data_IF_274655666397
#
_entry.id   IF_274655666397
#
_cell.length_a   1.000
_cell.length_b   1.000
_cell.length_c   1.000
_cell.angle_alpha   90.00
_cell.angle_beta   90.00
_cell.angle_gamma   90.00
#
_symmetry.space_group_name_H-M   'P 1'
#
loop_
_entity.id
_entity.type
_entity.pdbx_description
1 polymer ?
#
# COMPACT_ATOMS: atom_id res chain seq x y z
N UNK A 1 7.99 -25.17 -0.48
CA UNK A 1 6.24 -24.56 -0.55
C UNK A 1 6.56 -23.40 0.45
N UNK A 2 6.57 -21.99 0.26
CA UNK A 2 6.62 -21.15 0.87
C UNK A 2 5.10 -20.75 1.27
N UNK A 3 4.48 -20.65 2.34
CA UNK A 3 3.57 -20.14 2.83
C UNK A 3 2.65 -19.54 1.55
N UNK A 4 3.33 -18.49 1.20
CA UNK A 4 2.48 -17.85 0.08
C UNK A 4 2.22 -18.32 -1.14
N UNK A 5 2.96 -19.10 -1.64
CA UNK A 5 2.74 -20.09 -2.71
C UNK A 5 1.03 -20.67 -2.98
N UNK A 6 0.53 -20.92 -1.97
CA UNK A 6 -0.75 -21.22 -2.25
C UNK A 6 -2.16 -20.58 -2.17
N UNK A 7 -1.21 -18.75 -2.11
CA UNK A 7 -2.96 -17.73 -2.45
C UNK A 7 -1.93 -17.09 -4.14
N UNK A 8 -3.37 -16.74 -4.09
CA UNK A 8 -3.54 -16.25 -5.92
C UNK A 8 -3.19 -14.80 -5.43
N UNK A 9 -3.60 -13.66 -3.88
CA UNK A 9 -3.25 -12.63 -3.73
C UNK A 9 -3.35 -12.72 -2.35
N UNK A 10 -1.90 -11.85 -1.73
CA UNK A 10 -1.91 -11.64 -0.04
C UNK A 10 -2.63 -10.41 0.07
N UNK A 11 -2.72 -9.94 1.40
CA UNK A 11 -2.87 -8.60 1.85
C UNK A 11 -2.16 -8.22 2.93
N UNK A 12 -1.32 -7.07 2.98
CA UNK A 12 -0.71 -6.90 4.29
C UNK A 12 -1.44 -5.83 4.80
N UNK A 13 -1.89 -5.69 6.66
CA UNK A 13 -2.77 -4.95 7.16
C UNK A 13 -2.25 -4.51 8.57
N UNK A 14 -2.53 -3.30 8.71
CA UNK A 14 -2.01 -2.71 10.38
C UNK A 14 -3.62 -2.63 11.10
N UNK A 15 -2.87 -3.25 12.14
CA UNK A 15 -3.74 -2.99 13.27
C UNK A 15 -4.67 -2.00 13.47
N UNK A 16 -5.33 -1.32 12.79
CA UNK A 16 -5.84 -0.13 13.02
C UNK A 16 -6.69 0.48 12.08
N UNK A 17 -6.89 -0.33 11.13
CA UNK A 17 -7.99 -0.48 9.64
C UNK A 17 -9.36 -1.37 10.41
N UNK A 18 -10.49 -0.37 10.13
CA UNK A 18 -11.60 -0.93 9.90
C UNK A 18 -12.04 -1.29 8.85
N UNK A 19 -12.59 -2.58 8.38
CA UNK A 19 -13.11 -3.05 7.74
C UNK A 19 -14.90 -3.65 8.03
N UNK A 20 -15.44 -3.92 6.78
CA UNK A 20 -16.77 -4.46 7.34
C UNK A 20 -16.72 -6.05 6.54
N UNK A 21 -17.31 -7.04 7.56
CA UNK A 21 -17.06 -8.52 7.75
C UNK A 21 -16.74 -9.07 6.24
N UNK A 22 -17.57 -8.97 5.21
CA UNK A 22 -17.57 -9.15 3.91
C UNK A 22 -16.36 -7.93 3.52
N UNK A 23 -15.97 -7.57 3.23
CA UNK A 23 -14.76 -6.57 2.76
C UNK A 23 -14.09 -7.08 2.06
N UNK A 24 -13.13 -7.79 2.52
CA UNK A 24 -12.03 -8.22 2.10
C UNK A 24 -12.09 -9.45 0.92
N UNK A 25 -13.00 -10.44 1.44
CA UNK A 25 -13.50 -11.32 0.15
C UNK A 25 -13.99 -10.69 -0.88
N UNK A 26 -14.40 -9.42 -0.67
CA UNK A 26 -15.42 -8.39 -1.84
C UNK A 26 -14.16 -7.96 -2.82
N UNK A 27 -13.08 -7.18 -2.02
CA UNK A 27 -11.96 -6.63 -2.27
C UNK A 27 -11.11 -7.58 -3.36
N UNK A 28 -11.00 -8.90 -2.86
CA UNK A 28 -9.59 -9.88 -4.16
C UNK A 28 -10.61 -10.23 -4.77
N UNK A 29 -12.31 -10.20 -5.27
CA UNK A 29 -12.81 -10.30 -6.22
C UNK A 29 -12.69 -9.30 -7.40
N UNK A 30 -12.47 -7.96 -7.07
CA UNK A 30 -12.59 -6.53 -7.70
C UNK A 30 -11.27 -6.45 -7.62
N UNK A 31 -10.55 -6.96 -7.19
CA UNK A 31 -8.83 -7.10 -7.23
C UNK A 31 -8.56 -7.79 -8.60
N UNK A 32 -8.92 -9.09 -8.86
CA UNK A 32 -9.31 -9.95 -9.83
C UNK A 32 -9.92 -9.40 -11.75
N UNK A 33 -10.77 -8.63 -10.89
CA UNK A 33 -11.74 -8.46 -11.87
C UNK A 33 -11.34 -7.17 -12.80
N UNK A 34 -10.36 -6.40 -11.78
CA UNK A 34 -9.66 -5.02 -12.86
C UNK A 34 -8.34 -5.51 -12.89
N UNK A 35 -7.77 -6.46 -13.33
CA UNK A 35 -6.56 -7.19 -13.43
C UNK A 35 -5.62 -6.32 -12.98
N UNK A 36 -5.76 -6.04 -11.49
CA UNK A 36 -5.08 -5.12 -10.22
C UNK A 36 -3.96 -6.40 -10.21
N UNK A 37 -2.56 -5.64 -9.73
CA UNK A 37 -1.64 -6.42 -9.17
C UNK A 37 -1.09 -6.11 -8.02
N UNK A 38 -1.31 -4.53 -7.74
CA UNK A 38 -0.72 -3.72 -6.52
C UNK A 38 -2.24 -3.28 -5.86
N UNK A 39 -2.77 -3.45 -5.15
CA UNK A 39 -4.03 -3.08 -4.88
C UNK A 39 -4.38 -2.47 -3.21
N UNK A 40 -5.49 -2.00 -3.30
CA UNK A 40 -6.01 -1.22 -1.78
C UNK A 40 -7.22 -1.14 -2.04
N UNK A 41 -8.32 -1.25 -0.63
CA UNK A 41 -9.54 -0.12 -0.81
C UNK A 41 -9.31 0.87 -0.39
N UNK A 42 -10.08 1.94 -0.76
CA UNK A 42 -10.53 3.43 -0.84
C UNK A 42 -10.57 3.39 1.26
N UNK A 43 -10.04 4.83 1.26
CA UNK A 43 -9.96 5.13 2.68
C UNK A 43 -11.26 6.10 2.90
N UNK A 44 -12.02 6.09 4.04
CA UNK A 44 -13.54 7.15 4.22
C UNK A 44 -12.52 8.36 4.50
N UNK A 45 -13.37 9.19 4.54
CA UNK A 45 -12.71 10.81 4.98
C UNK A 45 -12.47 11.12 6.26
N UNK A 46 -12.85 10.85 6.99
CA UNK A 46 -12.59 10.36 8.66
C UNK A 46 -11.24 9.64 8.84
N UNK A 47 -10.52 9.08 7.88
CA UNK A 47 -9.43 8.18 8.12
C UNK A 47 -8.27 9.04 8.06
N UNK A 48 -6.61 8.92 9.02
CA UNK A 48 -5.75 9.22 8.87
C UNK A 48 -5.19 9.11 7.93
N UNK A 49 -4.79 9.68 6.66
CA UNK A 49 -3.80 9.55 5.80
C UNK A 49 -2.93 10.62 5.19
N UNK A 50 -1.99 10.66 4.32
CA UNK A 50 -0.70 11.49 3.97
C UNK A 50 -1.68 12.02 2.51
N UNK A 51 -2.02 11.00 1.45
CA UNK A 51 -2.03 11.23 0.72
C UNK A 51 -3.69 11.53 0.45
N UNK A 52 -4.17 12.42 -0.70
CA UNK A 52 -5.16 12.41 -1.07
C UNK A 52 -5.93 11.76 -2.12
N UNK A 53 -5.24 10.93 -3.23
CA UNK A 53 -5.55 10.13 -3.78
C UNK A 53 -6.22 8.74 -3.32
N UNK A 54 -5.94 8.31 -2.30
CA UNK A 54 -6.15 6.99 -1.62
C UNK A 54 -7.90 7.17 -0.78
N UNK A 55 -8.29 8.75 -0.31
CA UNK A 55 -9.78 8.99 0.03
C UNK A 55 -10.66 8.47 -1.14
N UNK A 56 -11.34 7.95 -0.68
CA UNK A 56 -12.84 7.21 -1.50
C UNK A 56 -13.58 8.29 -2.61
N UNK A 57 -13.64 8.23 -3.53
CA UNK A 57 -14.26 9.35 -4.41
C UNK A 57 -15.19 9.25 -5.27
N UNK A 58 -16.50 8.41 -4.43
CA UNK A 58 -17.66 8.43 -4.50
C UNK A 58 -17.91 8.07 -6.32
N UNK A 59 -16.98 7.74 -6.76
CA UNK A 59 -17.29 7.15 -8.27
C UNK A 59 -17.85 5.84 -8.28
N UNK A 60 -17.24 4.92 -7.11
CA UNK A 60 -17.11 3.60 -7.31
C UNK A 60 -16.23 2.88 -8.15
N UNK A 61 -15.99 1.34 -8.07
CA UNK A 61 -15.28 0.98 -9.18
C UNK A 61 -14.09 1.21 -8.85
N UNK A 62 -12.80 0.92 -9.73
CA UNK A 62 -11.79 1.01 -9.60
C UNK A 62 -10.46 1.83 -10.21
N UNK A 63 -9.74 3.01 -9.62
CA UNK A 63 -9.40 3.57 -10.32
C UNK A 63 -7.25 3.47 -9.89
N UNK A 64 -6.22 3.17 -11.43
CA UNK A 64 -5.20 3.03 -11.18
C UNK A 64 -4.93 4.46 -11.00
N UNK A 65 -3.43 4.01 -9.67
CA UNK A 65 -2.57 5.13 -8.65
C UNK A 65 -0.80 4.07 -9.59
N UNK A 66 0.05 5.32 -9.15
CA UNK A 66 1.41 5.02 -9.46
C UNK A 66 1.89 4.32 -8.13
N UNK A 67 1.07 3.92 -7.14
CA UNK A 67 1.50 3.11 -5.97
C UNK A 67 0.27 2.89 -4.34
N UNK A 68 0.59 2.31 -3.76
CA UNK A 68 -0.53 1.64 -2.53
C UNK A 68 -0.11 2.34 -1.55
N UNK A 69 -0.38 2.65 -0.66
CA UNK A 69 0.15 2.73 0.74
C UNK A 69 0.80 1.48 1.43
N UNK A 70 1.14 1.65 2.58
CA UNK A 70 1.98 0.14 2.92
C UNK A 70 1.22 -0.16 4.12
N UNK A 71 0.37 0.56 4.83
CA UNK A 71 -0.83 -0.12 5.81
C UNK A 71 -1.20 -0.99 5.19
N UNK A 72 -1.81 -1.00 3.87
CA UNK A 72 -2.93 -2.08 3.21
C UNK A 72 -2.23 -2.82 2.15
N UNK A 73 -1.08 -3.06 1.40
CA UNK A 73 -0.97 -3.63 0.69
C UNK A 73 -1.31 -4.52 0.03
N UNK A 74 -2.41 -5.04 -0.92
CA UNK A 74 -2.63 -5.98 -1.46
C UNK A 74 -2.20 -6.44 -3.01
N UNK A 75 -1.03 -7.62 -3.09
CA UNK A 75 -0.17 -8.41 -3.91
C UNK A 75 -0.79 -9.32 -4.54
N UNK A 76 -1.09 -9.47 -6.07
CA UNK A 76 -1.37 -10.44 -7.14
C UNK A 76 -0.20 -11.65 -6.76
N UNK A 77 -0.45 -12.99 -6.97
CA UNK A 77 0.42 -13.77 -7.51
C UNK A 77 2.06 -13.60 -7.92
N UNK A 78 1.76 -12.94 -8.93
CA UNK A 78 3.34 -12.28 -9.63
C UNK A 78 3.94 -11.10 -9.20
N UNK A 79 2.98 -10.42 -8.36
CA UNK A 79 3.25 -9.25 -7.93
C UNK A 79 4.15 -9.31 -6.68
N UNK A 80 3.81 -10.24 -5.97
CA UNK A 80 4.40 -10.57 -4.69
C UNK A 80 5.86 -11.27 -4.99
N UNK A 81 5.91 -12.04 -5.70
CA UNK A 81 7.11 -12.73 -6.88
C UNK A 81 8.31 -11.39 -7.16
N UNK A 82 7.78 -10.03 -7.67
CA UNK A 82 8.60 -9.18 -8.36
C UNK A 82 8.82 -7.99 -6.64
N UNK A 83 7.78 -8.26 -6.09
CA UNK A 83 7.58 -6.96 -5.16
C UNK A 83 8.28 -7.43 -3.89
N UNK A 84 7.96 -8.67 -3.29
CA UNK A 84 8.29 -8.90 -1.82
C UNK A 84 10.36 -8.68 -1.47
N UNK A 85 11.18 -9.29 -2.42
CA UNK A 85 12.46 -9.08 -2.41
C UNK A 85 12.93 -7.12 -2.09
N UNK A 86 11.98 -6.04 -2.36
CA UNK A 86 12.33 -5.00 -2.23
C UNK A 86 11.89 -4.53 -0.93
N UNK A 87 11.17 -5.38 -0.10
CA UNK A 87 10.36 -4.85 1.63
C UNK A 87 11.88 -4.47 2.81
N UNK A 88 13.36 -5.22 2.42
CA UNK A 88 14.40 -5.23 2.86
C UNK A 88 14.61 -3.17 2.47
N UNK A 89 14.56 -2.91 1.82
CA UNK A 89 15.00 -1.52 1.44
C UNK A 89 14.69 -0.54 2.71
N UNK A 90 13.36 -1.39 3.53
CA UNK A 90 12.71 -0.02 4.63
C UNK A 90 12.11 -0.83 5.69
N UNK A 91 13.01 -0.79 6.83
CA UNK A 91 11.85 -1.37 8.30
C UNK A 91 11.02 -0.73 8.46
N UNK A 92 11.08 0.00 8.06
CA UNK A 92 10.23 1.42 8.91
C UNK A 92 8.58 1.91 8.09
N UNK A 93 8.89 0.99 6.21
CA UNK A 93 7.89 0.48 5.51
C UNK A 93 7.97 2.34 4.93
N UNK A 94 8.34 3.20 5.05
CA UNK A 94 8.27 4.22 4.17
C UNK A 94 9.50 4.24 2.93
N UNK A 95 8.56 4.66 2.08
CA UNK A 95 9.04 4.44 0.76
C UNK A 95 9.14 2.96 -0.09
N UNK A 96 8.20 2.10 0.49
CA UNK A 96 7.86 0.96 -0.08
C UNK A 96 6.56 1.57 -1.21
N UNK A 97 5.99 2.31 -0.40
CA UNK A 97 4.17 2.70 -1.05
C UNK A 97 4.93 3.60 -3.06
N UNK A 98 5.82 3.72 -2.76
CA UNK A 98 6.53 4.54 -3.91
C UNK A 98 7.24 3.61 -4.68
N UNK A 99 8.07 2.60 -4.16
CA UNK A 99 8.98 1.88 -4.69
C UNK A 99 8.23 0.58 -4.99
N UNK A 100 7.10 0.08 -4.44
CA UNK A 100 6.31 -0.93 -4.95
C UNK A 100 5.80 -0.25 -6.36
N UNK A 101 4.97 0.56 -6.37
CA UNK A 101 4.41 1.39 -7.38
C UNK A 101 5.31 1.87 -8.71
N UNK A 102 6.00 1.98 -8.20
CA UNK A 102 7.69 2.17 -9.13
C UNK A 102 7.76 0.63 -10.44
N UNK A 103 7.99 -0.23 -9.13
CA UNK A 103 8.78 -1.59 -10.00
C UNK A 103 7.87 -2.31 -10.97
N UNK A 104 6.25 -1.82 -10.24
CA UNK A 104 5.34 -2.61 -10.31
C UNK A 104 4.71 -2.03 -12.38
N UNK A 105 5.05 -0.34 -12.12
CA UNK A 105 5.04 -0.21 -13.41
C UNK A 105 5.99 -0.04 -14.67
N UNK A 106 7.19 -0.01 -13.81
CA UNK A 106 7.97 -0.52 -14.46
C UNK A 106 8.15 -2.12 -15.14
N UNK A 107 7.66 -2.84 -14.94
CA UNK A 107 7.23 -4.32 -15.51
C UNK A 107 5.78 -4.07 -15.99
N UNK A 108 4.95 -3.28 -16.52
CA UNK A 108 3.93 -3.23 -16.82
C UNK A 108 2.62 -3.72 -16.02
N UNK A 109 2.73 -3.99 -14.27
CA UNK A 109 2.26 -4.20 -13.64
C UNK A 109 0.87 -3.04 -13.81
N UNK A 110 -0.22 -3.06 -13.32
CA UNK A 110 -1.47 -2.37 -12.41
C UNK A 110 -1.32 -2.12 -10.72
N UNK A 111 -1.30 -0.99 -10.80
CA UNK A 111 -2.07 -0.80 -9.41
C UNK A 111 -2.78 0.13 -9.09
N UNK A 112 -3.25 0.21 -8.36
CA UNK A 112 -4.83 1.54 -7.82
C UNK A 112 -5.80 0.62 -6.64
N UNK A 113 -6.27 1.72 -6.28
CA UNK A 113 -7.17 1.76 -5.24
C UNK A 113 -8.84 1.01 -5.75
N UNK A 114 -9.43 0.77 -5.36
CA UNK A 114 -10.99 -0.08 -5.23
C UNK A 114 -11.89 0.91 -4.75
N UNK A 115 -12.53 1.46 -5.33
CA UNK A 115 -13.51 2.48 -4.56
C UNK A 115 -14.90 2.11 -4.18
N UNK A 116 -15.10 0.74 -4.60
CA UNK A 116 -16.36 -0.18 -3.87
C UNK A 116 -16.65 -0.68 -2.13
N UNK A 117 -15.18 -0.68 -1.50
CA UNK A 117 -14.44 -1.37 -0.56
C UNK A 117 -14.25 0.21 0.34
N UNK A 118 -14.80 0.55 1.03
CA UNK A 118 -14.18 1.79 1.85
C UNK A 118 -13.84 1.31 3.54
N UNK A 119 -12.67 1.78 3.74
CA UNK A 119 -11.85 1.46 4.46
C UNK A 119 -11.30 2.41 5.67
N UNK A 120 -11.14 2.21 7.33
CA UNK A 120 -11.32 2.98 7.80
C UNK A 120 -9.93 3.06 9.09
N UNK A 121 -9.08 4.13 8.23
CA UNK A 121 -7.70 4.65 9.22
C UNK A 121 -7.48 5.10 10.72
N UNK A 122 -7.72 4.43 12.05
CA UNK A 122 -8.44 4.97 13.11
C UNK A 122 -7.26 5.45 13.94
N UNK A 123 -5.71 5.44 13.58
CA UNK A 123 -4.84 6.03 14.61
C UNK A 123 -4.05 7.19 13.77
N UNK A 124 -4.33 8.09 14.01
CA UNK A 124 -3.43 9.16 14.07
C UNK A 124 -1.75 8.50 14.30
N UNK A 125 -0.70 9.52 13.01
CA UNK A 125 0.98 9.06 13.74
C UNK A 125 0.98 9.87 15.00
N UNK A 126 1.94 9.13 15.23
CA UNK A 126 2.58 9.39 16.62
C UNK A 126 3.79 9.84 17.12
N UNK A 127 4.64 10.67 16.03
CA UNK A 127 5.88 10.81 16.00
C UNK A 127 6.79 10.46 17.31
N UNK A 128 6.03 11.71 18.26
CA UNK A 128 6.38 11.94 19.59
C UNK A 128 6.45 10.41 20.61
N UNK A 129 5.26 9.60 20.77
CA UNK A 129 5.35 9.21 22.15
C UNK A 129 4.39 7.54 21.16
N UNK A 130 4.22 7.50 19.85
CA UNK A 130 3.73 6.39 19.34
C UNK A 130 4.78 5.07 19.78
N UNK A 131 4.23 3.69 19.80
CA UNK A 131 5.21 2.71 20.28
C UNK A 131 5.87 1.95 19.08
N UNK A 132 5.29 2.50 17.84
CA UNK A 132 5.98 2.20 16.43
C UNK A 132 7.31 3.09 16.53
N UNK A 133 6.88 4.28 16.55
CA UNK A 133 8.17 5.82 16.67
C UNK A 133 9.12 5.22 17.46
N UNK A 134 8.62 5.23 18.70
CA UNK A 134 9.87 4.31 20.12
C UNK A 134 10.25 3.05 19.78
N UNK A 135 9.52 2.21 18.81
CA UNK A 135 11.17 1.01 18.48
C UNK A 135 11.60 1.69 17.37
N UNK A 136 11.42 2.56 16.30
CA UNK A 136 12.63 3.05 15.70
C UNK A 136 13.64 3.70 15.88
N UNK A 137 13.06 4.87 16.64
CA UNK A 137 14.21 5.79 17.68
C UNK A 137 15.06 4.18 18.34
N UNK A 138 14.36 3.08 19.07
CA UNK A 138 15.37 2.33 19.96
C UNK A 138 16.45 1.69 19.60
N UNK A 139 15.94 1.19 18.02
CA UNK A 139 16.76 0.59 16.87
C UNK A 139 17.50 1.37 16.03
N UNK A 140 17.59 2.65 16.41
CA UNK A 140 18.50 3.42 15.24
C UNK A 140 18.05 4.03 13.55
N UNK A 141 16.66 3.25 13.59
CA UNK A 141 16.05 3.42 11.83
C UNK A 141 15.32 5.09 11.94
N UNK A 142 15.85 5.50 10.99
CA UNK A 142 15.29 6.76 10.53
C UNK A 142 14.69 6.46 9.34
N UNK A 143 12.80 6.79 9.77
CA UNK A 143 12.40 6.77 8.17
C UNK A 143 12.39 7.35 7.02
N UNK A 144 12.65 8.45 7.46
CA UNK A 144 12.87 9.76 6.68
C UNK A 144 14.19 9.54 5.39
N UNK A 145 15.14 8.58 5.90
CA UNK A 145 16.69 8.52 5.51
C UNK A 145 16.25 7.49 4.76
N UNK A 146 15.66 6.42 5.12
CA UNK A 146 14.74 5.38 4.37
C UNK A 146 14.24 5.50 3.22
N UNK A 147 13.33 6.54 2.97
CA UNK A 147 12.21 7.01 2.12
C UNK A 147 13.22 7.96 0.86
N UNK A 148 14.37 8.57 2.19
CA UNK A 148 15.19 9.38 0.91
C UNK A 148 16.17 8.73 0.05
N UNK A 149 16.79 7.99 0.69
CA UNK A 149 17.67 6.54 0.12
C UNK A 149 16.89 5.88 -1.44
N UNK A 150 15.54 5.45 -0.89
CA UNK A 150 14.54 4.48 -1.95
C UNK A 150 14.38 5.84 -3.00
N UNK A 151 14.14 6.77 -2.78
CA UNK A 151 14.07 7.90 -3.69
C UNK A 151 14.92 7.93 -4.73
N UNK A 152 16.05 8.45 -3.97
CA UNK A 152 17.69 8.47 -4.83
C UNK A 152 17.91 7.31 -5.44
N UNK A 153 17.80 5.80 -5.11
CA UNK A 153 17.99 4.50 -5.56
C UNK A 153 17.44 3.96 -6.98
N UNK A 154 16.29 4.07 -6.75
CA UNK A 154 15.51 3.91 -7.72
C UNK A 154 14.63 5.06 -8.33
N UNK A 155 14.99 6.10 -8.10
CA UNK A 155 14.56 7.57 -8.77
C UNK A 155 12.80 7.27 -9.40
N UNK A 156 12.53 7.26 -7.88
CA UNK A 156 10.77 6.72 -7.67
C UNK A 156 10.34 8.37 -7.87
N UNK A 157 8.91 8.69 -8.34
CA UNK A 157 7.85 9.44 -8.06
C UNK A 157 8.57 10.38 -6.48
N UNK A 158 7.76 11.13 -5.85
CA UNK A 158 8.13 11.54 -4.89
C UNK A 158 6.37 11.87 -4.21
N UNK A 159 5.52 11.81 -5.47
CA UNK A 159 4.17 12.08 -4.92
C UNK A 159 3.27 10.26 -5.19
N UNK A 160 2.32 10.44 -4.58
CA UNK A 160 1.28 9.11 -5.29
C UNK A 160 0.01 10.30 -5.88
N UNK A 161 -0.59 9.75 -6.99
CA UNK A 161 -1.49 10.54 -7.27
C UNK A 161 -2.41 9.36 -8.34
N UNK A 162 -3.32 9.75 -9.05
CA UNK A 162 -4.14 8.67 -10.19
C UNK A 162 -3.10 8.96 -11.20
N UNK A 163 -3.31 8.28 -12.37
CA UNK A 163 -2.80 7.99 -13.39
C UNK A 163 -4.31 7.48 -14.32
N UNK A 164 -4.22 8.49 -15.77
CA UNK A 164 -4.34 8.16 -16.94
C UNK A 164 -4.21 6.72 -17.45
N UNK A 165 -5.12 6.14 -17.87
CA UNK A 165 -4.85 4.75 -18.77
C UNK A 165 -5.14 5.38 -20.38
#
# INVERSE_FOLDING_TARGET
MAVFDMYEYIMFIDDDLEFKFDDVSLFFKEMQRAGLDLAQPSLSYDSYCSWPVYFNASRGGTRNTNGVEIMMPALSKRARVLLLPYFVFSVSGFGLDILMGKIAGDKGFLSGVIDVITVKHKKKIDVSGGSYYEYLRKYSINPQYELHRIIKLFKTSTSLTEIST
#
